data_IF_782518391428
#
_entry.id   IF_782518391428
#
_cell.length_a   1.000
_cell.length_b   1.000
_cell.length_c   1.000
_cell.angle_alpha   90.00
_cell.angle_beta   90.00
_cell.angle_gamma   90.00
#
_symmetry.space_group_name_H-M   'P 1'
#
loop_
_entity.id
_entity.type
_entity.pdbx_description
1 polymer ?
#
# COMPACT_ATOMS: atom_id res chain seq x y z
N UNK A 1 -3.57 4.71 -13.61
CA UNK A 1 -3.93 4.77 -12.59
C UNK A 1 -2.84 5.94 -11.95
N UNK A 2 -3.49 6.82 -11.08
CA UNK A 2 -2.19 7.30 -10.25
C UNK A 2 -1.65 7.10 -9.67
N UNK A 3 -0.33 7.51 -9.35
CA UNK A 3 1.05 7.13 -8.46
C UNK A 3 0.03 8.17 -6.92
N UNK A 4 0.77 7.59 -6.33
CA UNK A 4 0.33 8.64 -4.76
C UNK A 4 1.22 8.21 -3.30
N UNK A 5 1.47 9.04 -2.58
CA UNK A 5 1.55 8.86 -1.28
C UNK A 5 0.95 9.15 0.00
N UNK A 6 0.95 8.99 1.09
CA UNK A 6 0.33 9.25 1.85
C UNK A 6 -0.96 10.46 1.78
N UNK A 7 0.02 11.65 1.50
CA UNK A 7 -0.49 12.99 1.73
C UNK A 7 -1.71 13.38 0.47
N UNK A 8 -1.15 12.26 -0.54
CA UNK A 8 -2.34 13.17 -1.84
C UNK A 8 -3.81 11.82 -2.10
N UNK A 9 -3.70 11.17 -0.41
CA UNK A 9 -4.81 10.17 -0.63
C UNK A 9 -6.41 11.17 -0.28
N UNK A 10 -6.01 12.16 0.08
CA UNK A 10 -7.55 12.74 0.59
C UNK A 10 -8.38 13.37 -0.91
N UNK A 11 -7.10 13.64 -2.12
CA UNK A 11 -7.51 14.70 -3.04
C UNK A 11 -7.91 13.04 -4.48
N UNK A 12 -7.65 11.82 -3.99
CA UNK A 12 -7.88 10.37 -4.46
C UNK A 12 -9.35 9.61 -4.06
N UNK A 13 -10.04 10.28 -3.23
CA UNK A 13 -10.71 9.26 -2.38
C UNK A 13 -11.50 8.98 -3.47
N UNK A 14 -12.33 7.81 -3.26
CA UNK A 14 -13.11 6.59 -4.08
C UNK A 14 -12.44 6.34 -5.67
N UNK A 15 -11.31 6.71 -6.08
CA UNK A 15 -10.01 6.99 -7.41
C UNK A 15 -9.59 5.54 -7.05
N UNK A 16 -8.97 4.92 -7.97
CA UNK A 16 -8.22 3.87 -8.01
C UNK A 16 -6.70 4.68 -8.08
N UNK A 17 -5.75 4.05 -7.37
CA UNK A 17 -4.67 4.54 -6.99
C UNK A 17 -3.76 3.68 -7.09
N UNK A 18 -2.27 3.78 -7.45
CA UNK A 18 -0.81 2.93 -7.24
C UNK A 18 -0.08 3.77 -5.48
N UNK A 19 -0.04 2.94 -4.67
CA UNK A 19 0.56 3.18 -3.54
C UNK A 19 2.16 2.16 -4.03
N UNK A 20 3.17 3.07 -3.15
CA UNK A 20 3.95 2.21 -3.06
C UNK A 20 4.96 2.54 -1.69
N UNK A 21 5.19 1.54 -0.98
CA UNK A 21 5.82 1.57 0.20
C UNK A 21 6.52 0.32 0.51
N UNK A 22 7.00 0.26 2.16
CA UNK A 22 7.33 -0.50 2.55
C UNK A 22 5.90 -1.23 3.56
N UNK A 23 5.74 -2.48 4.19
CA UNK A 23 4.67 -3.08 4.94
C UNK A 23 5.72 -3.03 6.52
N UNK A 24 4.76 -2.14 7.10
CA UNK A 24 5.53 -1.61 8.69
C UNK A 24 4.63 -2.87 9.33
N UNK A 25 3.28 -3.16 9.46
CA UNK A 25 2.66 -3.97 10.33
C UNK A 25 1.72 -4.84 8.96
N UNK A 26 1.96 -5.90 9.43
CA UNK A 26 0.71 -7.21 8.93
C UNK A 26 -0.36 -7.82 9.84
N UNK A 27 -1.48 -7.70 9.58
CA UNK A 27 -2.77 -8.69 10.14
C UNK A 27 -3.38 -9.31 9.77
N UNK A 28 -2.89 -9.59 8.38
CA UNK A 28 -3.63 -10.94 7.93
C UNK A 28 -4.87 -10.42 6.62
N UNK A 29 -5.77 -9.65 7.30
CA UNK A 29 -6.89 -8.91 6.29
C UNK A 29 -6.52 -7.65 6.29
N UNK A 30 -5.72 -7.04 6.85
CA UNK A 30 -4.84 -5.78 6.58
C UNK A 30 -3.41 -5.75 7.06
N UNK A 31 -2.92 -4.47 6.11
CA UNK A 31 -1.73 -3.89 6.71
C UNK A 31 -0.97 -2.69 6.64
N UNK A 32 -0.42 -1.88 6.86
CA UNK A 32 0.21 -0.64 7.41
C UNK A 32 1.26 -0.68 6.04
N UNK A 33 0.96 0.65 4.98
CA UNK A 33 2.29 1.09 4.35
C UNK A 33 3.09 2.09 5.10
N UNK A 34 4.09 2.26 4.82
CA UNK A 34 4.96 3.39 5.26
C UNK A 34 5.17 3.93 3.45
N UNK A 35 4.19 5.02 3.61
CA UNK A 35 4.84 5.84 1.83
C UNK A 35 6.21 6.61 1.94
N UNK A 36 6.62 7.24 0.98
CA UNK A 36 8.03 7.46 0.46
C UNK A 36 7.87 9.20 1.19
N UNK A 37 6.72 9.79 1.60
CA UNK A 37 6.63 10.79 2.32
C UNK A 37 6.85 10.32 3.79
N UNK A 38 7.02 9.36 4.22
CA UNK A 38 6.68 9.04 5.61
C UNK A 38 5.44 8.82 5.99
N UNK A 39 4.52 8.98 5.77
CA UNK A 39 3.44 8.90 5.92
C UNK A 39 2.87 7.32 6.13
N UNK A 40 1.84 6.84 6.94
CA UNK A 40 1.69 5.78 7.15
C UNK A 40 0.24 5.53 6.61
N UNK A 41 -0.33 4.05 5.80
CA UNK A 41 -1.55 4.51 4.83
C UNK A 41 -1.86 2.35 5.35
N UNK A 42 -3.16 2.38 5.81
CA UNK A 42 -3.71 1.26 6.18
C UNK A 42 -3.86 0.79 4.69
N UNK A 43 -3.87 -0.33 4.27
CA UNK A 43 -4.10 -1.11 3.68
C UNK A 43 -5.42 -2.08 3.89
N UNK A 44 -6.17 -2.39 3.62
CA UNK A 44 -7.53 -3.22 3.17
C UNK A 44 -6.98 -4.68 2.07
N UNK A 45 -6.94 -5.69 2.58
CA UNK A 45 -6.24 -6.75 1.38
C UNK A 45 -7.30 -7.39 1.03
N UNK A 46 -6.92 -7.86 0.05
CA UNK A 46 -8.21 -9.00 -0.79
C UNK A 46 -7.84 -9.96 -0.61
N UNK A 47 -8.27 -11.17 -0.20
CA UNK A 47 -7.97 -13.40 -0.41
C UNK A 47 -7.27 -13.30 -1.10
N UNK A 48 -5.86 -13.55 -1.29
CA UNK A 48 -5.26 -14.35 -1.74
C UNK A 48 -4.35 -12.72 -2.69
N UNK A 49 -4.26 -11.64 -1.97
CA UNK A 49 -3.14 -10.66 -1.96
C UNK A 49 -1.55 -11.42 -1.79
N UNK A 50 -0.76 -11.12 -2.67
CA UNK A 50 0.29 -11.05 -2.71
C UNK A 50 1.68 -10.54 -1.33
N UNK A 51 0.73 -9.67 -0.48
CA UNK A 51 1.45 -8.95 0.62
C UNK A 51 0.87 -10.10 1.86
N UNK A 52 1.73 -10.50 2.54
CA UNK A 52 2.17 -11.80 3.01
C UNK A 52 2.89 -11.83 4.47
N UNK A 53 3.55 -10.52 4.51
CA UNK A 53 4.46 -10.05 5.56
C UNK A 53 4.95 -8.83 6.00
N UNK A 54 5.44 -8.57 7.31
CA UNK A 54 6.35 -7.49 7.70
C UNK A 54 7.95 -7.42 6.64
N UNK A 55 8.06 -5.91 6.74
CA UNK A 55 9.63 -5.32 5.67
C UNK A 55 9.38 -5.24 4.75
N UNK A 56 8.50 -5.77 3.55
CA UNK A 56 8.35 -5.93 2.37
C UNK A 56 8.17 -4.66 1.72
N UNK A 57 8.70 -4.49 0.67
CA UNK A 57 8.23 -3.28 -0.57
C UNK A 57 7.51 -3.73 -1.49
N UNK A 58 6.38 -2.43 -1.20
CA UNK A 58 5.22 -3.60 -2.46
C UNK A 58 4.60 -1.91 -3.09
N UNK A 59 4.08 -2.65 -3.95
CA UNK A 59 3.16 -1.90 -4.73
C UNK A 59 1.98 -2.45 -4.87
N UNK A 60 0.75 -1.68 -4.50
CA UNK A 60 -0.92 -1.80 -4.14
C UNK A 60 -1.20 -0.85 -5.53
N UNK A 61 -2.03 -1.57 -6.27
CA UNK A 61 -3.36 -0.81 -6.49
C UNK A 61 -4.67 -0.90 -5.98
N UNK A 62 -5.03 -0.01 -5.78
CA UNK A 62 -6.09 0.07 -4.73
C UNK A 62 -7.31 1.37 -5.41
N UNK A 63 -8.37 1.16 -4.61
CA UNK A 63 -9.49 2.40 -4.62
C UNK A 63 -9.23 3.13 -2.76
N UNK A 64 -8.70 4.45 -2.63
CA UNK A 64 -9.05 5.12 -1.80
C UNK A 64 -10.24 5.03 -1.11
N UNK A 65 -9.78 5.08 0.05
CA UNK A 65 -11.98 5.07 1.07
C UNK A 65 -11.73 6.02 1.58
N UNK A 66 -13.09 6.55 1.72
CA UNK A 66 -13.28 7.83 3.09
C UNK A 66 -12.57 8.33 3.85
N UNK A 67 -11.92 7.09 4.83
CA UNK A 67 -10.84 7.09 6.03
C UNK A 67 -9.68 7.01 5.63
N UNK A 68 -9.71 7.26 4.26
CA UNK A 68 -7.96 7.50 3.34
C UNK A 68 -7.41 6.23 3.93
N UNK A 69 -7.81 4.77 4.17
CA UNK A 69 -7.81 3.67 3.74
C UNK A 69 -7.76 3.24 2.23
N UNK A 70 -6.81 2.39 2.03
CA UNK A 70 -7.11 1.51 0.38
C UNK A 70 -7.28 0.46 0.47
N UNK A 71 -8.29 0.13 -0.06
CA UNK A 71 -8.85 -1.19 -0.78
C UNK A 71 -8.26 -1.81 -1.88
N UNK A 72 -7.79 -2.73 -1.60
CA UNK A 72 -7.12 -3.16 -2.39
C UNK A 72 -7.35 -4.46 -3.55
N UNK A 73 -7.04 -3.73 -4.75
CA UNK A 73 -7.71 -4.53 -6.13
C UNK A 73 -6.14 -5.93 -6.23
N UNK A 74 -5.35 -5.48 -6.56
CA UNK A 74 -4.39 -6.30 -6.80
C UNK A 74 -2.58 -5.23 -6.09
N UNK A 75 -1.62 -6.23 -5.78
CA UNK A 75 -0.21 -5.78 -5.39
C UNK A 75 0.40 -6.86 -5.76
N UNK A 76 2.03 -5.89 -6.26
CA UNK A 76 3.31 -6.72 -6.34
C UNK A 76 4.24 -6.39 -5.56
N UNK A 77 5.10 -7.10 -5.11
CA UNK A 77 6.03 -7.22 -3.79
C UNK A 77 7.27 -7.29 -5.09
N UNK A 78 8.12 -5.99 -4.34
CA UNK A 78 9.55 -5.96 -4.92
C UNK A 78 10.38 -7.09 -4.06
N UNK A 79 10.24 -8.26 -4.09
CA UNK A 79 11.18 -9.09 -3.88
C UNK A 79 12.53 -9.00 -3.96
N UNK A 80 13.62 -8.75 -3.30
CA UNK A 80 15.10 -8.60 -3.58
C UNK A 80 15.85 -7.80 -4.08
N UNK A 81 16.75 -6.83 -2.99
CA UNK A 81 17.33 -5.91 -3.77
C UNK A 81 16.86 -4.33 -3.28
N UNK A 82 16.07 -3.98 -2.93
CA UNK A 82 15.53 -2.44 -2.31
C UNK A 82 16.55 -2.04 -1.05
N UNK A 83 17.88 -1.61 -1.21
CA UNK A 83 18.29 -0.89 -0.08
C UNK A 83 19.67 -1.37 0.24
N UNK A 84 19.82 -2.55 -0.11
CA UNK A 84 21.59 -2.98 -0.12
C UNK A 84 22.22 -2.74 -0.99
N UNK A 85 23.45 -1.16 -1.15
CA UNK A 85 24.14 -0.84 -2.23
C UNK A 85 24.79 -0.30 -0.59
#
# INVERSE_FOLDING_TARGET
MTRVNSAMLSQNVNKSVTLVGRVVSFAGSYCVVEACDGGQVQVLLVPGSHIDGDNCVVEVMGVVNQDMSVQEQASTKFDHDYGTL
#
